data_IF_777361689661
#
_entry.id   IF_777361689661
#
_cell.length_a   1.000
_cell.length_b   1.000
_cell.length_c   1.000
_cell.angle_alpha   90.00
_cell.angle_beta   90.00
_cell.angle_gamma   90.00
#
_symmetry.space_group_name_H-M   'P 1'
#
loop_
_entity.id
_entity.type
_entity.pdbx_description
1 polymer ?
#
# COMPACT_ATOMS: atom_id res chain seq x y z
N UNK A 1 19.51 3.86 -0.43
CA UNK A 1 18.66 4.76 -1.48
C UNK A 1 17.31 4.43 -1.17
N UNK A 2 16.15 5.40 -0.55
CA UNK A 2 15.26 5.32 -0.40
C UNK A 2 13.93 5.12 -1.68
N UNK A 3 12.92 5.27 -1.21
CA UNK A 3 11.99 5.57 -2.27
C UNK A 3 11.75 6.91 -2.37
N UNK A 4 10.59 7.17 -3.83
CA UNK A 4 11.09 8.41 -4.48
C UNK A 4 9.54 8.39 -4.71
N UNK A 5 9.13 10.18 -4.60
CA UNK A 5 7.88 10.92 -4.76
C UNK A 5 6.82 10.07 -4.60
N UNK A 6 5.50 10.38 -4.75
CA UNK A 6 4.29 10.29 -4.16
C UNK A 6 3.83 9.16 -4.35
N UNK A 7 4.24 8.52 -4.83
CA UNK A 7 3.91 6.85 -5.34
C UNK A 7 4.96 5.58 -4.68
N UNK A 8 6.23 6.68 -4.45
CA UNK A 8 7.18 6.07 -3.26
C UNK A 8 7.82 4.81 -4.39
N UNK A 9 8.15 5.04 -5.27
CA UNK A 9 9.01 3.87 -6.13
C UNK A 9 10.65 4.22 -5.49
N UNK A 10 10.92 2.61 -5.85
CA UNK A 10 12.21 2.21 -5.61
C UNK A 10 13.45 2.76 -6.51
N UNK A 11 14.12 3.10 -6.77
CA UNK A 11 15.22 3.76 -7.89
C UNK A 11 14.98 2.58 -9.25
N UNK A 12 15.33 1.87 -8.99
CA UNK A 12 15.19 0.40 -9.74
C UNK A 12 14.07 0.41 -10.21
N UNK A 13 12.90 0.08 -9.26
CA UNK A 13 11.89 -0.13 -9.91
C UNK A 13 11.18 1.04 -10.80
N UNK A 14 11.09 2.29 -10.64
CA UNK A 14 11.50 3.29 -11.41
C UNK A 14 11.38 3.29 -12.75
N UNK A 15 13.01 2.93 -12.67
CA UNK A 15 13.75 2.66 -14.33
C UNK A 15 13.19 1.20 -15.01
N UNK A 16 12.97 0.48 -14.30
CA UNK A 16 12.10 -0.37 -14.74
C UNK A 16 10.85 -0.47 -15.15
N UNK A 17 9.91 0.72 -14.71
CA UNK A 17 9.09 0.93 -15.37
C UNK A 17 8.48 2.20 -16.11
N UNK A 18 9.79 2.58 -16.30
CA UNK A 18 9.90 3.61 -17.77
C UNK A 18 9.75 4.97 -17.26
N UNK A 19 9.99 5.14 -15.81
CA UNK A 19 9.54 6.99 -15.11
C UNK A 19 11.05 7.06 -14.96
N UNK A 20 10.71 8.07 -15.66
CA UNK A 20 11.99 9.52 -16.23
C UNK A 20 12.04 10.41 -15.32
N UNK A 21 11.07 10.90 -13.98
CA UNK A 21 11.17 11.21 -12.93
C UNK A 21 10.10 10.86 -12.20
N UNK A 22 10.35 10.17 -10.73
CA UNK A 22 9.69 10.21 -9.76
C UNK A 22 8.98 10.76 -8.80
N UNK A 23 9.13 11.83 -9.10
CA UNK A 23 8.72 12.98 -8.26
C UNK A 23 7.48 13.95 -9.34
N UNK A 24 7.16 13.28 -10.66
CA UNK A 24 6.16 14.32 -11.42
C UNK A 24 5.23 13.38 -11.03
N UNK A 25 4.37 13.96 -10.18
CA UNK A 25 2.57 13.11 -9.92
C UNK A 25 2.09 12.64 -11.32
N UNK A 26 2.09 13.25 -12.18
CA UNK A 26 1.28 12.99 -13.73
C UNK A 26 2.08 11.72 -14.35
N UNK A 27 3.19 11.57 -14.32
CA UNK A 27 4.31 10.16 -14.63
C UNK A 27 4.05 9.27 -13.30
N UNK A 28 4.07 9.26 -12.11
CA UNK A 28 4.08 8.76 -11.01
C UNK A 28 2.59 8.05 -10.97
N UNK A 29 2.20 8.26 -11.07
CA UNK A 29 0.65 8.48 -10.47
C UNK A 29 0.30 7.05 -11.84
N UNK A 30 0.01 7.59 -12.74
CA UNK A 30 -0.38 6.27 -13.50
C UNK A 30 0.83 5.11 -13.93
N UNK A 31 1.57 5.17 -13.37
CA UNK A 31 2.89 4.31 -13.24
C UNK A 31 2.44 3.63 -11.95
N UNK A 32 2.32 3.66 -11.15
CA UNK A 32 1.96 3.30 -9.78
C UNK A 32 0.84 2.51 -10.20
N UNK A 33 -0.49 2.88 -10.56
CA UNK A 33 -1.81 2.57 -10.96
C UNK A 33 -1.66 1.06 -11.63
N UNK A 34 -0.69 1.19 -12.69
CA UNK A 34 -0.45 0.33 -13.86
C UNK A 34 0.28 -1.16 -13.02
N UNK A 35 0.96 -0.74 -12.25
CA UNK A 35 2.14 -1.88 -11.80
C UNK A 35 0.94 -2.26 -10.20
N UNK A 36 0.42 -1.62 -9.40
CA UNK A 36 -0.88 -2.35 -8.94
C UNK A 36 -1.52 -3.28 -9.77
N UNK A 37 -2.26 -3.03 -10.50
CA UNK A 37 -2.74 -3.71 -11.69
C UNK A 37 -2.12 -4.88 -12.07
N UNK A 38 -0.88 -4.93 -12.47
CA UNK A 38 -0.15 -6.03 -13.05
C UNK A 38 -0.22 -7.09 -11.51
N UNK A 39 0.38 -6.09 -10.63
CA UNK A 39 0.47 -7.38 -9.13
C UNK A 39 -0.58 -7.85 -9.08
N UNK A 40 -1.90 -6.88 -8.96
CA UNK A 40 -3.45 -7.64 -8.54
C UNK A 40 -3.83 -9.02 -10.00
N UNK A 41 -3.51 -8.60 -10.99
CA UNK A 41 -3.43 -9.84 -12.19
C UNK A 41 -2.51 -11.03 -11.51
N UNK A 42 -0.99 -11.14 -11.30
CA UNK A 42 -0.42 -11.69 -11.18
C UNK A 42 -0.95 -12.85 -9.77
N UNK A 43 -1.22 -11.84 -8.42
CA UNK A 43 -1.38 -12.23 -7.10
C UNK A 43 -3.06 -12.55 -7.72
N UNK A 44 -3.68 -12.05 -8.00
CA UNK A 44 -5.46 -12.37 -7.86
C UNK A 44 -6.25 -11.68 -7.25
N UNK A 45 -5.70 -10.61 -6.48
CA UNK A 45 -6.06 -9.40 -5.34
C UNK A 45 -5.47 -8.25 -4.73
N UNK A 46 -6.09 -7.38 -4.52
CA UNK A 46 -5.27 -5.81 -4.34
C UNK A 46 -4.43 -6.38 -2.56
N UNK A 47 -5.17 -7.10 -1.53
CA UNK A 47 -3.93 -7.01 -0.68
C UNK A 47 -2.64 -8.11 -0.69
N UNK A 48 -3.11 -8.96 -1.82
CA UNK A 48 -1.19 -9.71 -2.29
C UNK A 48 -0.76 -8.76 -3.15
N UNK A 49 -1.41 -7.54 -3.93
CA UNK A 49 -0.73 -6.60 -5.01
C UNK A 49 -0.16 -5.19 -3.74
N UNK A 50 -1.00 -5.27 -2.92
CA UNK A 50 -0.86 -3.85 -1.90
C UNK A 50 0.95 -4.73 -0.94
N UNK A 51 0.89 -6.14 -0.41
CA UNK A 51 2.23 -6.33 0.05
C UNK A 51 3.70 -6.42 -1.26
N UNK A 52 3.06 -7.12 -2.00
CA UNK A 52 4.59 -6.94 -3.34
C UNK A 52 4.80 -5.59 -3.25
N UNK A 53 3.59 -4.75 -3.96
CA UNK A 53 4.17 -3.19 -3.60
C UNK A 53 5.25 -2.89 -2.86
N UNK A 54 5.23 -3.06 -1.19
CA UNK A 54 5.52 -2.47 -0.19
C UNK A 54 7.21 -3.68 -0.07
N UNK A 55 6.94 -4.63 -0.19
CA UNK A 55 7.57 -5.56 0.21
C UNK A 55 8.95 -6.10 -0.98
N UNK A 56 8.31 -6.17 -2.19
CA UNK A 56 8.90 -6.57 -3.21
C UNK A 56 8.11 -8.03 -3.82
N UNK A 57 7.82 -8.38 -4.80
CA UNK A 57 7.25 -9.42 -5.40
C UNK A 57 7.99 -10.50 -5.13
N UNK A 58 9.26 -10.77 -5.50
CA UNK A 58 10.13 -12.02 -4.77
C UNK A 58 9.81 -12.37 -3.53
N UNK A 59 9.63 -11.41 -2.58
CA UNK A 59 9.60 -11.47 -1.43
C UNK A 59 8.15 -12.22 -0.84
N UNK A 60 7.16 -11.69 -1.71
CA UNK A 60 5.50 -12.06 -0.92
C UNK A 60 5.60 -13.38 -1.92
N UNK A 61 5.73 -13.87 -3.60
CA UNK A 61 6.24 -15.01 -3.93
C UNK A 61 7.09 -16.08 -3.17
N UNK A 62 7.98 -15.68 -2.45
CA UNK A 62 8.55 -16.79 -1.29
C UNK A 62 7.65 -16.71 -0.15
N UNK A 63 6.48 -15.98 0.53
CA UNK A 63 5.96 -16.75 1.85
C UNK A 63 5.22 -17.21 1.33
N UNK A 64 4.47 -16.89 -0.51
CA UNK A 64 2.93 -17.63 -0.53
C UNK A 64 3.99 -19.46 -0.60
N UNK A 65 4.71 -19.49 -1.40
CA UNK A 65 5.05 -20.67 -1.83
C UNK A 65 5.85 -21.67 -0.48
N UNK A 66 6.72 -20.47 -0.08
CA UNK A 66 7.65 -21.48 1.41
C UNK A 66 7.01 -21.25 2.51
N UNK A 67 5.79 -20.55 2.54
CA UNK A 67 5.54 -20.06 4.72
C UNK A 67 6.72 -19.03 4.65
N UNK A 68 6.38 -18.45 6.21
CA UNK A 68 7.15 -17.85 7.26
C UNK A 68 6.26 -16.52 7.28
N UNK A 69 7.44 -15.12 7.50
CA UNK A 69 6.21 -14.20 7.69
C UNK A 69 6.72 -13.09 6.78
N UNK A 70 5.79 -12.18 6.61
CA UNK A 70 6.22 -11.25 6.32
C UNK A 70 7.04 -10.01 7.19
N UNK A 71 7.87 -8.84 6.55
CA UNK A 71 7.98 -8.05 7.70
C UNK A 71 7.02 -7.09 8.59
N UNK A 72 7.10 -7.14 9.53
CA UNK A 72 5.78 -6.09 10.14
C UNK A 72 5.60 -4.98 9.53
N UNK A 73 6.58 -4.19 9.18
CA UNK A 73 6.44 -2.64 8.15
C UNK A 73 5.01 -3.44 7.12
N UNK A 74 5.21 -4.37 6.42
CA UNK A 74 4.48 -4.94 5.19
C UNK A 74 3.01 -5.61 5.99
N UNK A 75 2.80 -6.14 6.65
CA UNK A 75 1.90 -6.55 7.49
C UNK A 75 1.13 -5.31 7.77
N UNK A 76 1.63 -4.51 8.33
CA UNK A 76 0.72 -3.08 9.13
C UNK A 76 0.34 -2.59 7.75
N UNK A 77 1.22 -2.38 6.70
CA UNK A 77 1.00 -1.64 5.21
C UNK A 77 -0.29 -2.13 4.85
N UNK A 78 -0.37 -3.26 4.66
CA UNK A 78 -1.62 -4.19 4.47
C UNK A 78 -2.49 -3.88 5.04
N UNK A 79 -2.33 -4.04 6.31
CA UNK A 79 -3.87 -3.50 7.41
C UNK A 79 -4.07 -2.01 6.72
N UNK A 80 -3.06 -1.37 7.13
CA UNK A 80 -3.68 0.32 7.02
C UNK A 80 -4.37 0.37 5.46
N UNK A 81 -4.28 -0.44 4.63
CA UNK A 81 -4.45 -0.15 2.99
C UNK A 81 -5.99 -0.73 3.17
N UNK A 82 -5.48 -1.92 3.64
CA UNK A 82 -6.69 -2.53 3.03
C UNK A 82 -8.10 -3.45 4.80
N UNK A 83 -7.49 -2.67 5.07
CA UNK A 83 -8.57 -2.61 6.92
C UNK A 83 -8.05 -4.09 7.27
N UNK A 84 -7.47 -5.05 6.73
CA UNK A 84 -7.64 -6.76 7.18
C UNK A 84 -5.85 -7.22 6.68
N UNK A 85 -5.16 -7.98 7.70
CA UNK A 85 -4.57 -8.72 7.94
C UNK A 85 -3.98 -9.31 6.68
N UNK A 86 -2.61 -9.33 6.30
CA UNK A 86 -2.02 -9.78 4.70
C UNK A 86 -2.35 -11.23 4.25
N UNK A 87 -1.98 -12.51 5.75
CA UNK A 87 -3.06 -13.18 5.66
C UNK A 87 -4.11 -13.88 4.88
N UNK A 88 -5.37 -12.85 5.50
CA UNK A 88 -6.75 -12.71 4.88
C UNK A 88 -6.40 -13.03 3.37
N UNK A 89 -5.60 -12.49 2.78
CA UNK A 89 -5.27 -12.05 0.89
C UNK A 89 -4.85 -13.45 0.73
N UNK A 90 -4.34 -14.45 1.33
CA UNK A 90 -3.43 -15.98 0.73
C UNK A 90 -4.38 -16.39 -0.23
N UNK A 91 -5.91 -15.94 0.16
CA UNK A 91 -7.12 -16.52 -1.01
C UNK A 91 -7.21 -15.41 -2.15
N UNK A 92 -6.44 -16.08 -3.37
CA UNK A 92 -6.53 -15.25 -4.58
C UNK A 92 -8.25 -14.59 -4.96
N UNK A 93 -9.04 -15.57 -4.52
CA UNK A 93 -10.12 -15.25 -4.48
C UNK A 93 -10.86 -14.09 -4.05
N UNK A 94 -10.09 -14.04 -3.01
CA UNK A 94 -10.72 -12.96 -1.93
C UNK A 94 -9.75 -11.26 -1.93
N UNK A 95 -11.23 -10.49 -1.99
CA UNK A 95 -11.45 -8.82 -2.61
C UNK A 95 -10.94 -8.03 -1.54
N UNK A 96 -11.11 -8.95 -0.08
CA UNK A 96 -11.27 -7.74 0.88
C UNK A 96 -13.01 -7.59 1.03
N UNK A 97 -12.88 -7.01 2.47
CA UNK A 97 -14.16 -6.06 2.32
C UNK A 97 -13.84 -4.74 1.87
N UNK A 98 -14.65 -4.16 1.26
CA UNK A 98 -15.20 -2.77 0.40
C UNK A 98 -16.19 -2.40 1.29
N UNK A 99 -16.47 -1.88 2.37
CA UNK A 99 -17.61 -1.08 3.05
C UNK A 99 -17.74 0.60 2.11
N UNK A 100 -19.06 0.27 1.76
CA UNK A 100 -19.41 1.73 0.77
C UNK A 100 -18.70 2.97 1.89
N UNK A 101 -18.93 4.42 1.22
CA UNK A 101 -18.59 5.53 1.73
C UNK A 101 -19.89 5.81 2.78
N UNK A 102 -20.73 5.19 1.87
CA UNK A 102 -22.66 5.89 2.15
C UNK A 102 -23.23 4.71 2.02
N UNK A 103 -24.46 4.21 2.73
CA UNK A 103 -24.88 3.04 2.63
C UNK A 103 -25.85 3.22 1.29
N UNK A 104 -26.57 4.41 0.88
CA UNK A 104 -27.36 4.72 -0.17
C UNK A 104 -27.38 5.67 -1.02
N UNK A 105 -25.53 5.76 -1.55
CA UNK A 105 -25.25 6.72 -2.64
C UNK A 105 -24.13 6.23 -3.37
N UNK A 106 -24.15 6.08 -4.55
CA UNK A 106 -22.58 5.97 -5.29
C UNK A 106 -21.25 6.47 -4.77
N UNK A 107 -20.10 5.54 -4.76
CA UNK A 107 -19.26 6.26 -4.50
C UNK A 107 -18.58 7.71 -4.88
N UNK A 108 -18.66 7.93 -6.17
CA UNK A 108 -18.55 8.98 -6.37
C UNK A 108 -19.14 10.37 -5.85
N UNK A 109 -20.49 9.87 -5.24
CA UNK A 109 -21.17 11.00 -4.46
C UNK A 109 -21.23 11.22 -3.29
N UNK A 110 -20.89 10.19 -2.47
CA UNK A 110 -20.43 9.98 -1.29
C UNK A 110 -18.99 10.53 -1.13
N UNK A 111 -18.24 10.02 -1.97
CA UNK A 111 -16.91 10.84 -1.98
C UNK A 111 -16.59 11.96 -2.00
N UNK A 112 -17.60 12.80 -3.03
CA UNK A 112 -17.73 14.75 -3.17
C UNK A 112 -18.54 15.11 -1.21
N UNK A 113 -19.41 14.16 -0.76
CA UNK A 113 -20.16 14.67 0.03
C UNK A 113 -19.43 14.74 1.53
N UNK A 114 -18.31 13.53 1.34
CA UNK A 114 -16.99 13.48 2.85
C UNK A 114 -16.56 14.38 2.94
N UNK A 115 -17.03 15.17 4.00
CA UNK A 115 -16.64 16.41 5.07
C UNK A 115 -14.77 16.73 4.87
N UNK A 116 -14.07 17.72 3.82
CA UNK A 116 -12.86 17.90 4.32
C UNK A 116 -12.57 17.99 5.86
N UNK A 117 -12.60 17.00 6.56
CA UNK A 117 -11.83 17.04 8.13
C UNK A 117 -11.03 16.76 7.95
N UNK A 118 -9.66 17.59 8.66
CA UNK A 118 -8.55 17.54 8.49
C UNK A 118 -8.36 16.08 9.24
N UNK A 119 -7.49 15.48 8.27
CA UNK A 119 -6.98 13.77 8.95
C UNK A 119 -6.48 14.33 9.88
N UNK A 120 -6.82 13.78 11.32
CA UNK A 120 -5.48 13.68 12.39
C UNK A 120 -5.10 12.50 11.71
N UNK A 121 -4.02 12.64 11.14
CA UNK A 121 -2.77 12.12 10.67
C UNK A 121 -2.36 11.82 12.00
N UNK A 122 -3.19 10.16 12.81
CA UNK A 122 -2.59 9.33 13.29
C UNK A 122 -1.31 9.17 13.25
N UNK A 123 0.10 9.21 13.94
CA UNK A 123 1.03 9.14 13.68
C UNK A 123 0.92 7.47 13.81
N UNK A 124 1.53 6.91 12.49
CA UNK A 124 1.52 5.23 12.81
C UNK A 124 2.10 4.29 13.45
N UNK A 125 2.93 5.21 14.34
CA UNK A 125 3.87 4.95 15.62
C UNK A 125 4.09 6.21 16.54
N UNK A 126 3.29 5.92 17.58
CA UNK A 126 3.29 6.46 18.96
C UNK A 126 4.72 5.91 19.15
N UNK A 127 5.83 5.79 19.01
CA UNK A 127 6.72 5.26 20.00
C UNK A 127 6.77 6.10 21.29
N UNK A 128 6.39 5.07 22.44
CA UNK A 128 6.83 5.83 23.88
C UNK A 128 8.27 5.91 23.73
N UNK A 129 8.97 6.90 23.57
CA UNK A 129 9.86 7.74 24.25
C UNK A 129 10.39 7.83 25.43
N UNK A 130 11.34 7.01 25.85
CA UNK A 130 12.18 7.15 27.29
C UNK A 130 12.13 8.91 27.05
N UNK A 131 12.47 9.22 28.27
CA UNK A 131 12.93 10.61 28.53
C UNK A 131 14.25 10.82 28.40
N UNK A 132 15.10 10.06 27.72
CA UNK A 132 16.41 9.92 27.12
C UNK A 132 16.37 10.07 25.72
N UNK A 133 15.70 9.79 24.89
CA UNK A 133 15.15 9.09 23.63
C UNK A 133 15.06 9.96 22.60
N UNK A 134 16.02 10.27 21.42
CA UNK A 134 16.28 11.35 20.37
C UNK A 134 15.68 10.52 18.95
N UNK A 135 14.77 11.06 18.43
CA UNK A 135 13.83 10.28 16.77
C UNK A 135 14.53 11.44 15.79
N UNK A 136 15.56 10.36 15.08
CA UNK A 136 16.18 10.99 14.08
C UNK A 136 15.13 10.63 13.24
N UNK A 137 14.83 11.43 11.88
CA UNK A 137 13.81 11.34 10.39
C UNK A 137 14.99 11.33 9.59
#
# INVERSE_FOLDING_TARGET
>A
VGAEGIAQFMPGTAKMRGLANSFDINQAIPASARYLAEMKTGYGNLGLAAAAYNAGESRVSRWLSSGGFLPMETESYVLDIMGEPADKFTDRAYAGRVEPLDAKTDFAVACRKLPVIMSRTVAMASINIKPWGIQVA
#
